data_IF_814441261994
#
_entry.id   IF_814441261994
#
_cell.length_a   1.000
_cell.length_b   1.000
_cell.length_c   1.000
_cell.angle_alpha   90.00
_cell.angle_beta   90.00
_cell.angle_gamma   90.00
#
_symmetry.space_group_name_H-M   'P 1'
#
loop_
_entity.id
_entity.type
_entity.pdbx_description
1 polymer ?
#
# COMPACT_ATOMS: atom_id res chain seq x y z
N UNK A 1 66.85 -25.03 6.73
CA UNK A 1 65.40 -25.24 7.08
C UNK A 1 64.28 -24.05 6.46
N UNK A 2 64.07 -24.22 5.62
CA UNK A 2 63.01 -22.77 5.29
C UNK A 2 62.08 -22.47 5.31
N UNK A 3 61.21 -22.29 6.33
CA UNK A 3 60.10 -22.08 7.43
C UNK A 3 58.94 -21.65 6.21
N UNK A 4 59.71 -21.26 5.19
CA UNK A 4 58.40 -20.22 4.48
C UNK A 4 57.34 -21.09 3.90
N UNK A 5 57.94 -21.99 3.24
CA UNK A 5 57.22 -23.14 2.19
C UNK A 5 56.32 -24.20 3.42
N UNK A 6 56.09 -24.12 4.19
CA UNK A 6 55.46 -24.95 5.49
C UNK A 6 54.45 -24.25 5.48
N UNK A 7 54.45 -23.22 6.15
CA UNK A 7 53.41 -21.99 6.03
C UNK A 7 51.91 -21.91 5.11
N UNK A 8 52.98 -21.70 3.64
CA UNK A 8 52.23 -21.65 2.53
C UNK A 8 51.31 -22.56 2.01
N UNK A 9 52.00 -23.78 2.61
CA UNK A 9 51.11 -25.28 2.43
C UNK A 9 49.78 -25.36 3.22
N UNK A 10 49.96 -24.97 4.76
CA UNK A 10 49.03 -24.80 5.89
C UNK A 10 48.31 -24.26 5.58
N UNK A 11 48.44 -22.92 4.83
CA UNK A 11 47.15 -22.04 4.40
C UNK A 11 46.71 -22.41 3.35
N UNK A 12 46.63 -23.30 2.61
CA UNK A 12 45.61 -24.11 1.35
C UNK A 12 45.29 -25.23 1.61
N UNK A 13 45.51 -26.04 2.80
CA UNK A 13 45.18 -27.02 3.13
C UNK A 13 43.90 -26.48 4.64
N UNK A 14 44.10 -25.31 5.19
CA UNK A 14 43.10 -24.63 5.95
C UNK A 14 41.90 -23.22 5.33
N UNK A 15 42.36 -23.63 3.95
CA UNK A 15 41.81 -22.29 3.48
C UNK A 15 40.29 -22.39 2.97
N UNK A 16 39.99 -21.07 3.58
CA UNK A 16 38.21 -21.33 3.95
C UNK A 16 37.82 -21.06 2.03
N UNK A 17 36.56 -22.02 1.53
CA UNK A 17 36.35 -21.79 0.42
C UNK A 17 35.89 -19.81 0.51
N UNK A 18 37.01 -19.66 -0.92
CA UNK A 18 36.41 -18.28 -1.38
C UNK A 18 35.12 -17.69 -1.91
N UNK A 19 34.20 -18.87 -1.19
CA UNK A 19 32.95 -18.37 -1.57
C UNK A 19 32.40 -17.17 -0.11
N UNK A 20 33.46 -15.55 -0.06
CA UNK A 20 32.85 -14.88 0.63
C UNK A 20 31.75 -13.89 -0.16
N UNK A 21 30.81 -13.46 -0.38
CA UNK A 21 29.98 -12.98 -1.14
C UNK A 21 29.89 -11.90 -0.35
N UNK A 22 30.07 -10.78 -1.12
CA UNK A 22 30.68 -9.44 -0.38
C UNK A 22 29.43 -8.72 0.31
N UNK A 23 28.10 -9.28 0.14
CA UNK A 23 27.21 -9.14 0.61
C UNK A 23 27.03 -9.97 1.86
N UNK A 24 27.79 -10.69 2.44
CA UNK A 24 28.50 -11.45 4.19
C UNK A 24 29.45 -10.87 4.86
N UNK A 25 30.10 -9.71 4.75
CA UNK A 25 31.49 -9.05 4.87
C UNK A 25 30.90 -7.82 5.12
N UNK A 26 29.66 -7.68 6.45
CA UNK A 26 29.42 -6.03 6.90
C UNK A 26 30.11 -6.04 8.46
N UNK A 27 30.33 -6.24 8.80
CA UNK A 27 31.10 -5.00 9.72
C UNK A 27 31.01 -3.86 10.33
N UNK A 28 31.03 -3.45 9.15
CA UNK A 28 30.71 -1.77 9.16
C UNK A 28 30.25 -0.56 8.31
N UNK A 29 29.31 -1.37 7.66
CA UNK A 29 28.09 -0.67 7.28
C UNK A 29 27.09 -0.07 8.40
N UNK A 30 27.01 1.03 8.18
CA UNK A 30 26.35 1.59 9.60
C UNK A 30 25.02 1.06 9.29
N UNK A 31 24.32 -0.13 9.30
CA UNK A 31 23.09 -0.52 9.20
C UNK A 31 21.85 0.33 9.32
N UNK A 32 21.41 0.63 8.21
CA UNK A 32 20.09 1.72 8.42
C UNK A 32 19.28 0.49 8.27
N UNK A 33 19.00 -0.97 8.80
CA UNK A 33 18.54 -1.71 8.86
C UNK A 33 17.35 -2.00 9.98
N UNK A 34 17.39 -0.68 10.83
CA UNK A 34 16.42 -0.81 11.67
C UNK A 34 14.82 0.01 11.55
N UNK A 35 14.83 0.31 10.53
CA UNK A 35 13.27 1.13 10.37
C UNK A 35 12.20 0.45 10.28
N UNK A 36 11.26 0.38 10.61
CA UNK A 36 10.33 -0.31 10.69
C UNK A 36 10.49 -2.28 11.65
N UNK A 37 11.29 -2.10 11.99
CA UNK A 37 11.59 -3.25 12.78
C UNK A 37 10.79 -4.05 13.48
N UNK A 38 9.85 -2.90 14.28
CA UNK A 38 8.82 -3.59 15.43
C UNK A 38 7.55 -2.78 14.97
N UNK A 39 6.03 -3.11 15.44
CA UNK A 39 4.99 -2.44 14.84
C UNK A 39 5.32 -0.74 16.05
N UNK A 40 6.13 -0.93 17.22
CA UNK A 40 6.20 0.01 18.15
C UNK A 40 6.92 1.31 17.51
N UNK A 41 7.78 1.07 16.24
CA UNK A 41 8.86 2.02 15.46
C UNK A 41 8.43 1.67 14.25
N UNK A 42 7.36 1.61 13.67
CA UNK A 42 6.86 1.32 12.42
C UNK A 42 7.96 2.36 11.24
N UNK A 43 7.79 1.96 9.84
CA UNK A 43 7.99 2.75 9.31
C UNK A 43 6.78 3.39 9.02
N UNK A 44 6.90 4.77 8.53
CA UNK A 44 5.72 6.01 8.04
C UNK A 44 5.32 6.78 7.29
N UNK A 45 3.98 6.25 6.26
CA UNK A 45 3.42 6.77 5.27
C UNK A 45 2.25 7.36 5.46
N UNK A 46 1.75 8.57 4.12
CA UNK A 46 0.74 9.33 4.26
C UNK A 46 0.29 9.01 3.53
N UNK A 47 -1.01 8.51 3.19
CA UNK A 47 -2.16 9.20 2.34
C UNK A 47 -3.09 10.06 2.30
N UNK A 48 -3.03 10.91 1.83
CA UNK A 48 -3.92 12.06 1.34
C UNK A 48 -5.04 12.15 0.28
N UNK A 49 -5.31 11.28 -0.68
CA UNK A 49 -6.12 11.29 -1.54
C UNK A 49 -5.99 9.95 -1.92
N UNK A 50 -7.47 9.43 -2.34
CA UNK A 50 -7.82 8.04 -3.21
C UNK A 50 -8.61 7.82 -4.39
N UNK A 51 -8.64 6.63 -4.76
CA UNK A 51 -7.88 5.39 -4.92
C UNK A 51 -6.38 5.98 -4.66
N UNK A 52 -5.10 5.07 -3.93
CA UNK A 52 -4.05 5.52 -3.86
C UNK A 52 -3.28 4.03 -3.70
N UNK A 53 -2.53 3.53 -4.54
CA UNK A 53 -1.60 2.27 -4.45
C UNK A 53 -0.45 2.04 -4.16
N UNK A 54 -0.33 1.70 -2.74
CA UNK A 54 1.30 1.37 -2.22
C UNK A 54 2.23 0.02 -3.32
N UNK A 55 3.18 0.55 -3.94
CA UNK A 55 3.87 -0.11 -4.27
C UNK A 55 5.22 -1.05 -3.45
N UNK A 56 5.33 -1.96 -2.56
CA UNK A 56 6.18 -1.59 -1.64
C UNK A 56 7.38 -3.12 -2.46
N UNK A 57 8.59 -2.81 -2.40
CA UNK A 57 9.56 -4.26 -3.00
C UNK A 57 11.05 -3.96 -1.92
N UNK A 58 11.43 -5.06 -1.09
CA UNK A 58 12.26 -4.80 -0.38
C UNK A 58 12.49 -6.08 -0.38
N UNK A 59 13.31 -5.97 1.12
CA UNK A 59 13.98 -7.80 1.65
C UNK A 59 13.81 -8.15 3.01
N UNK A 60 13.20 -8.97 3.99
CA UNK A 60 13.36 -8.97 4.57
C UNK A 60 14.39 -10.10 5.87
N UNK A 61 14.48 -10.30 6.75
CA UNK A 61 15.32 -11.23 7.18
C UNK A 61 16.54 -11.07 7.55
N UNK A 62 18.04 -12.22 7.31
CA UNK A 62 18.80 -12.33 7.99
C UNK A 62 20.20 -10.90 7.07
N UNK A 63 20.68 -10.68 7.89
CA UNK A 63 21.58 -8.96 7.71
C UNK A 63 20.52 -7.82 7.89
N UNK A 64 19.51 -8.02 8.50
CA UNK A 64 17.94 -6.58 8.47
C UNK A 64 17.37 -7.08 9.20
N UNK A 65 16.26 -6.41 9.07
CA UNK A 65 15.05 -6.37 10.04
C UNK A 65 14.07 -7.63 9.60
N UNK A 66 13.75 -8.86 10.73
CA UNK A 66 13.41 -9.87 10.40
C UNK A 66 11.69 -9.71 10.72
N UNK A 67 11.02 -8.74 10.72
CA UNK A 67 9.73 -8.12 10.39
C UNK A 67 10.16 -6.77 9.93
N UNK A 68 9.02 -6.20 8.95
CA UNK A 68 8.73 -5.06 8.49
C UNK A 68 7.67 -4.37 9.43
N UNK A 69 7.33 -3.61 9.57
CA UNK A 69 6.21 -2.84 9.92
C UNK A 69 6.02 -1.30 9.21
N UNK A 70 5.03 -1.21 8.32
CA UNK A 70 4.84 0.23 7.59
C UNK A 70 3.61 0.87 8.36
N UNK A 71 3.15 1.72 9.13
CA UNK A 71 2.13 2.43 9.53
C UNK A 71 1.89 3.39 8.49
N UNK A 72 0.37 2.72 8.25
CA UNK A 72 -0.08 3.83 6.43
C UNK A 72 -1.27 4.93 7.23
N UNK A 73 -1.17 5.96 7.64
CA UNK A 73 -1.80 7.23 7.79
C UNK A 73 -2.75 7.32 7.25
N UNK A 74 -4.02 7.94 7.15
CA UNK A 74 -5.26 8.42 6.31
C UNK A 74 -4.85 9.44 6.56
N UNK A 75 -4.95 10.45 5.50
CA UNK A 75 -5.30 12.22 6.19
C UNK A 75 -6.36 12.44 4.76
N UNK A 76 -7.30 11.60 4.66
CA UNK A 76 -8.34 11.98 3.13
C UNK A 76 -8.93 12.91 3.23
N UNK A 77 -9.09 14.17 2.34
CA UNK A 77 -9.77 15.53 2.26
C UNK A 77 -11.02 14.75 1.43
N UNK A 78 -12.21 14.94 1.90
CA UNK A 78 -13.54 14.55 0.93
C UNK A 78 -13.43 15.68 -0.53
N UNK A 79 -12.70 16.46 -0.36
CA UNK A 79 -12.65 17.49 -1.51
C UNK A 79 -11.94 17.17 -2.79
N UNK A 80 -11.37 15.48 -2.66
CA UNK A 80 -10.41 15.40 -3.35
C UNK A 80 -10.19 13.96 -3.78
N UNK A 81 -10.57 13.43 -4.62
CA UNK A 81 -10.32 12.43 -5.20
C UNK A 81 -10.05 11.85 -6.56
N UNK A 82 -9.47 10.77 -6.84
CA UNK A 82 -8.99 10.12 -7.91
C UNK A 82 -10.23 9.70 -8.68
N UNK A 83 -10.61 9.02 -8.15
CA UNK A 83 -11.80 8.12 -8.63
C UNK A 83 -13.65 9.02 -8.26
N UNK A 84 -14.59 8.97 -9.31
CA UNK A 84 -15.91 8.96 -8.29
C UNK A 84 -16.24 7.57 -7.75
N UNK A 85 -17.09 7.72 -7.05
CA UNK A 85 -17.59 6.97 -6.04
C UNK A 85 -19.05 7.04 -6.09
N UNK A 86 -19.40 6.13 -6.63
CA UNK A 86 -21.08 6.21 -7.03
C UNK A 86 -22.24 5.86 -5.34
N UNK A 87 -22.78 6.92 -4.92
CA UNK A 87 -23.64 7.11 -4.11
C UNK A 87 -24.96 6.37 -4.64
N UNK A 88 -25.98 5.39 -3.74
CA UNK A 88 -27.37 5.36 -4.19
C UNK A 88 -28.12 6.46 -4.33
N UNK A 89 -28.41 6.00 -5.68
CA UNK A 89 -29.51 7.19 -6.45
C UNK A 89 -28.72 7.66 -7.29
N UNK A 90 -27.57 8.06 -7.64
CA UNK A 90 -25.97 8.38 -7.88
C UNK A 90 -25.64 7.79 -8.73
N UNK A 91 -24.89 7.97 -9.99
CA UNK A 91 -24.32 7.84 -10.85
C UNK A 91 -22.66 8.63 -11.67
N UNK A 92 -21.69 7.83 -11.54
CA UNK A 92 -20.60 8.99 -11.85
C UNK A 92 -21.13 9.07 -13.48
N UNK A 93 -20.70 10.78 -13.29
CA UNK A 93 -20.88 11.24 -15.00
C UNK A 93 -19.41 11.46 -15.61
N UNK A 94 -19.38 11.09 -16.81
CA UNK A 94 -18.58 11.02 -17.79
C UNK A 94 -18.91 12.56 -19.01
N UNK A 95 -18.34 13.46 -18.95
CA UNK A 95 -18.53 14.29 -20.02
C UNK A 95 -17.35 14.34 -20.81
N UNK A 96 -17.47 13.97 -22.75
CA UNK A 96 -16.17 13.54 -23.18
C UNK A 96 -16.48 15.32 -24.00
N UNK A 97 -15.43 16.18 -23.94
CA UNK A 97 -15.63 17.08 -24.66
C UNK A 97 -14.64 17.15 -25.93
N UNK A 98 -14.54 16.38 -26.38
CA UNK A 98 -13.81 16.12 -27.90
C UNK A 98 -14.16 15.08 -28.43
N UNK A 99 -15.72 15.46 -28.51
CA UNK A 99 -16.49 14.99 -29.59
C UNK A 99 -16.31 15.88 -29.98
N UNK A 100 -15.51 15.67 -31.73
CA UNK A 100 -15.45 16.88 -32.87
C UNK A 100 -16.54 16.46 -34.09
N UNK A 101 -17.54 15.79 -33.97
CA UNK A 101 -18.40 15.93 -35.03
C UNK A 101 -19.05 16.91 -35.44
N UNK A 102 -18.55 17.91 -36.49
CA UNK A 102 -19.20 18.95 -36.73
C UNK A 102 -20.28 18.57 -37.98
N UNK A 103 -21.24 18.51 -37.47
CA UNK A 103 -22.36 18.30 -38.13
C UNK A 103 -22.85 19.95 -38.91
N UNK A 104 -22.72 19.53 -40.45
CA UNK A 104 -23.06 20.53 -41.22
C UNK A 104 -24.62 21.57 -40.89
N UNK A 105 -24.22 22.21 -40.42
CA UNK A 105 -25.90 23.04 -39.97
C UNK A 105 -25.81 23.15 -38.72
N UNK A 106 -25.56 22.84 -37.76
CA UNK A 106 -25.27 22.91 -36.18
C UNK A 106 -23.69 23.48 -35.32
N UNK A 107 -24.80 24.15 -34.78
CA UNK A 107 -23.14 24.76 -33.55
C UNK A 107 -22.74 23.20 -32.47
N UNK A 108 -21.76 23.26 -32.16
CA UNK A 108 -21.24 22.13 -31.12
C UNK A 108 -21.68 22.97 -29.88
N UNK A 109 -22.89 22.53 -28.71
CA UNK A 109 -22.95 23.19 -27.91
C UNK A 109 -21.61 23.18 -26.70
N UNK A 110 -21.65 24.25 -25.81
CA UNK A 110 -20.56 24.49 -24.83
C UNK A 110 -21.05 24.11 -23.99
N UNK A 111 -20.25 23.67 -22.78
CA UNK A 111 -20.04 23.17 -21.58
C UNK A 111 -20.03 24.53 -20.37
N UNK A 112 -21.11 24.59 -19.75
CA UNK A 112 -20.88 26.07 -18.76
C UNK A 112 -20.25 25.24 -17.61
N UNK A 113 -18.88 25.35 -17.34
CA UNK A 113 -18.51 24.78 -15.88
C UNK A 113 -18.92 25.62 -14.48
N UNK A 114 -19.46 26.63 -14.58
CA UNK A 114 -19.24 27.60 -13.52
C UNK A 114 -20.99 27.75 -13.33
N UNK A 115 -22.00 26.83 -13.94
CA UNK A 115 -23.23 27.10 -13.53
C UNK A 115 -23.17 25.83 -12.88
N UNK A 116 -23.90 26.24 -11.33
CA UNK A 116 -23.81 25.40 -10.08
C UNK A 116 -25.60 26.02 -9.65
N UNK A 117 -26.54 26.03 -10.61
CA UNK A 117 -27.89 25.97 -10.99
C UNK A 117 -28.10 24.73 -10.39
N UNK A 118 -29.41 24.75 -9.44
CA UNK A 118 -30.33 22.97 -9.82
C UNK A 118 -31.78 23.79 -10.50
N UNK A 119 -31.99 22.94 -11.51
CA UNK A 119 -33.43 23.04 -12.28
C UNK A 119 -33.74 21.67 -12.25
N UNK A 120 -35.16 22.29 -11.16
CA UNK A 120 -36.39 21.51 -10.60
C UNK A 120 -35.59 20.63 -9.49
N UNK A 121 -35.34 19.48 -9.67
CA UNK A 121 -35.06 18.45 -8.57
C UNK A 121 -33.59 17.80 -9.16
N UNK A 122 -32.89 18.35 -10.25
CA UNK A 122 -31.80 18.10 -10.42
C UNK A 122 -30.22 18.70 -10.24
N UNK A 123 -29.90 18.29 -9.29
CA UNK A 123 -28.69 19.23 -8.61
C UNK A 123 -27.19 18.82 -10.01
N UNK A 124 -26.84 19.95 -10.40
CA UNK A 124 -25.61 19.97 -10.92
C UNK A 124 -24.68 19.04 -11.26
N UNK A 125 -23.68 18.17 -12.15
CA UNK A 125 -22.76 17.82 -12.09
C UNK A 125 -21.04 18.19 -11.94
N UNK A 126 -20.78 18.19 -10.45
CA UNK A 126 -19.27 18.45 -10.92
C UNK A 126 -18.23 17.33 -11.68
N UNK A 127 -18.01 18.34 -12.72
CA UNK A 127 -17.11 18.40 -13.80
C UNK A 127 -15.52 18.67 -13.22
N UNK A 128 -15.53 19.24 -12.48
CA UNK A 128 -13.89 19.79 -12.04
C UNK A 128 -13.08 18.75 -11.51
N UNK A 129 -13.87 18.18 -10.30
CA UNK A 129 -13.04 17.15 -9.67
C UNK A 129 -13.99 16.11 -8.79
N UNK A 130 -13.17 14.93 -8.94
CA UNK A 130 -14.00 13.65 -8.39
C UNK A 130 -13.58 14.42 -6.72
N UNK A 131 -15.29 14.25 -5.93
CA UNK A 131 -14.97 14.36 -4.80
C UNK A 131 -15.65 12.66 -3.74
N UNK A 132 -15.00 12.97 -2.47
CA UNK A 132 -15.85 11.59 -1.73
C UNK A 132 -17.22 12.08 -1.67
N UNK A 133 -18.20 11.06 -1.61
CA UNK A 133 -19.26 11.51 -1.45
C UNK A 133 -19.38 12.02 0.27
N UNK A 134 -20.41 12.43 0.72
CA UNK A 134 -21.35 12.65 1.98
C UNK A 134 -21.55 11.23 2.82
N UNK A 135 -20.88 10.29 3.29
CA UNK A 135 -21.32 9.38 3.91
C UNK A 135 -21.16 9.39 5.17
N UNK A 136 -22.48 9.44 5.87
CA UNK A 136 -22.41 8.90 7.47
C UNK A 136 -21.61 7.99 7.62
N UNK A 137 -20.65 7.69 8.46
CA UNK A 137 -19.50 6.99 8.89
C UNK A 137 -19.19 6.19 8.00
N UNK A 138 -18.47 6.74 6.83
CA UNK A 138 -17.87 6.45 5.43
C UNK A 138 -16.83 5.40 6.02
N UNK A 139 -16.31 4.72 5.34
CA UNK A 139 -15.17 3.53 5.69
C UNK A 139 -14.89 3.21 4.07
N UNK A 140 -13.21 2.79 4.09
CA UNK A 140 -12.86 3.31 2.91
C UNK A 140 -12.08 1.56 3.04
N UNK A 141 -12.36 0.84 1.93
CA UNK A 141 -11.74 -0.33 1.26
C UNK A 141 -10.07 -0.15 1.70
N UNK A 142 -8.90 -1.14 2.14
CA UNK A 142 -7.63 -1.61 2.24
C UNK A 142 -7.83 -3.05 1.38
N UNK A 143 -6.79 -3.21 0.37
CA UNK A 143 -7.18 -4.03 0.09
C UNK A 143 -5.21 -4.50 -0.38
N UNK A 144 -4.59 -5.58 0.37
CA UNK A 144 -3.40 -6.42 0.56
C UNK A 144 -3.12 -7.27 0.09
N UNK A 145 -2.52 -6.56 -1.23
CA UNK A 145 -2.14 -8.48 -2.62
C UNK A 145 -0.67 -8.72 -1.86
N UNK A 146 0.00 -9.52 -1.78
CA UNK A 146 1.21 -10.39 -1.82
C UNK A 146 1.22 -11.10 -3.52
N UNK A 147 2.06 -9.96 -4.38
CA UNK A 147 2.31 -10.13 -5.64
C UNK A 147 3.29 -11.11 -5.51
N UNK A 148 3.87 -11.64 -4.18
CA UNK A 148 4.49 -12.90 -4.32
C UNK A 148 6.78 -12.31 -5.13
N UNK A 149 7.48 -13.67 -5.23
CA UNK A 149 8.27 -12.93 -6.23
C UNK A 149 8.14 -14.06 -7.00
N UNK A 150 7.58 -15.21 -7.68
CA UNK A 150 7.77 -15.96 -8.38
C UNK A 150 8.36 -17.35 -8.00
N UNK A 151 9.14 -17.15 -6.72
CA UNK A 151 9.53 -18.00 -6.03
C UNK A 151 8.98 -19.25 -4.85
N UNK A 152 8.32 -20.26 -4.99
CA UNK A 152 7.77 -20.85 -3.69
C UNK A 152 8.34 -21.24 -2.59
N UNK A 153 9.49 -21.63 -2.73
CA UNK A 153 10.33 -21.99 -1.72
C UNK A 153 10.98 -20.54 -0.56
N UNK A 154 10.91 -19.08 -1.31
CA UNK A 154 10.76 -17.90 -0.94
C UNK A 154 9.28 -17.26 -0.11
N UNK A 155 8.62 -17.93 -1.15
CA UNK A 155 7.14 -17.29 -1.08
C UNK A 155 6.81 -17.99 0.13
N UNK A 156 6.61 -18.93 0.27
CA UNK A 156 6.24 -20.12 1.64
C UNK A 156 6.80 -19.15 2.94
N UNK A 157 8.17 -18.63 2.94
CA UNK A 157 8.22 -18.50 4.06
C UNK A 157 8.41 -16.60 4.19
N UNK A 158 7.35 -16.12 3.98
CA UNK A 158 6.82 -14.73 3.68
C UNK A 158 5.21 -14.74 4.06
N UNK A 159 5.57 -14.00 5.29
CA UNK A 159 4.02 -13.53 5.70
C UNK A 159 3.77 -12.37 5.31
N UNK A 160 2.46 -11.70 5.10
CA UNK A 160 2.45 -10.37 5.07
C UNK A 160 0.64 -10.36 5.44
N UNK A 161 0.67 -9.41 6.90
CA UNK A 161 -0.49 -9.38 6.97
C UNK A 161 -1.22 -7.72 7.59
N UNK A 162 -2.10 -7.34 7.60
CA UNK A 162 -2.65 -5.97 7.97
C UNK A 162 -2.87 -6.13 9.65
N UNK A 163 -2.67 -4.95 10.38
CA UNK A 163 -3.07 -5.00 11.50
C UNK A 163 -3.75 -3.60 12.03
N UNK A 164 -4.55 -3.60 12.83
CA UNK A 164 -5.41 -2.21 13.19
C UNK A 164 -4.36 -1.66 14.04
N UNK A 165 -5.13 -0.25 14.71
CA UNK A 165 -4.66 0.70 15.26
C UNK A 165 -3.93 0.01 16.49
N UNK A 166 -4.78 -0.88 17.27
CA UNK A 166 -4.58 -1.69 18.18
C UNK A 166 -3.38 -2.55 18.13
N UNK A 167 -2.66 -2.67 17.16
CA UNK A 167 -1.79 -4.00 16.82
C UNK A 167 -1.81 -5.32 16.79
N UNK A 168 -3.44 -5.66 16.63
CA UNK A 168 -4.28 -6.66 16.30
C UNK A 168 -3.91 -7.12 15.04
N UNK A 169 -4.09 -7.61 14.93
CA UNK A 169 -3.85 -8.84 13.33
C UNK A 169 -5.32 -8.88 12.54
N UNK A 170 -5.28 -8.63 11.90
CA UNK A 170 -6.98 -8.45 10.75
C UNK A 170 -6.42 -10.07 9.94
N UNK A 171 -7.55 -10.23 10.18
CA UNK A 171 -7.48 -12.05 9.43
C UNK A 171 -7.74 -12.18 8.13
N UNK A 172 -8.20 -10.51 7.50
CA UNK A 172 -8.62 -10.70 6.22
C UNK A 172 -7.45 -10.22 5.46
N UNK A 173 -7.59 -10.34 4.07
CA UNK A 173 -6.17 -9.43 3.11
C UNK A 173 -7.14 -7.71 2.49
N UNK A 174 -8.86 -7.70 3.23
CA UNK A 174 -9.32 -6.64 3.23
C UNK A 174 -9.73 -5.93 4.70
N UNK A 175 -9.69 -4.86 4.16
CA UNK A 175 -9.76 -3.74 5.79
C UNK A 175 -10.38 -2.46 5.45
N UNK A 176 -11.39 -2.48 5.99
CA UNK A 176 -12.16 -1.02 6.33
C UNK A 176 -12.13 -0.10 7.17
N UNK A 177 -11.46 1.15 6.87
CA UNK A 177 -10.60 2.11 7.81
C UNK A 177 -11.28 3.74 7.36
N UNK A 178 -11.47 4.11 8.55
CA UNK A 178 -12.11 5.57 8.21
C UNK A 178 -10.94 6.40 7.55
N UNK A 179 -11.12 7.41 6.94
CA UNK A 179 -10.65 8.44 6.05
C UNK A 179 -9.42 9.26 7.12
N UNK A 180 -9.52 9.01 8.28
CA UNK A 180 -8.96 9.63 9.28
C UNK A 180 -7.79 9.26 9.96
N UNK A 181 -7.87 7.88 9.73
CA UNK A 181 -7.33 6.46 10.95
C UNK A 181 -6.44 6.36 10.44
N UNK A 182 -5.28 5.35 10.52
CA UNK A 182 -4.34 4.76 10.43
C UNK A 182 -4.45 3.49 10.90
N UNK A 183 -3.80 2.50 10.08
CA UNK A 183 -3.32 1.12 10.16
C UNK A 183 -2.34 0.74 9.90
N UNK A 184 -1.43 -0.76 9.79
CA UNK A 184 -0.49 -1.45 9.98
C UNK A 184 0.17 -2.47 9.08
N UNK A 185 0.57 -2.56 8.03
CA UNK A 185 1.27 -3.66 7.17
C UNK A 185 2.05 -4.50 7.82
N UNK A 186 2.28 -5.95 8.66
CA UNK A 186 3.61 -5.76 8.66
C UNK A 186 3.82 -7.47 7.50
N UNK A 187 5.21 -7.31 7.52
CA UNK A 187 6.08 -7.92 6.78
C UNK A 187 6.61 -9.37 7.31
N UNK A 188 6.69 -10.29 7.65
CA UNK A 188 7.22 -10.90 8.53
C UNK A 188 7.84 -12.45 7.92
N UNK A 189 9.85 -12.49 8.15
CA UNK A 189 10.28 -13.43 7.59
C UNK A 189 9.77 -14.97 8.83
N UNK A 190 9.51 -15.69 8.37
CA UNK A 190 9.33 -17.25 8.94
C UNK A 190 10.71 -18.01 8.97
N UNK A 191 11.91 -17.35 8.41
CA UNK A 191 13.26 -18.22 8.06
C UNK A 191 14.05 -17.58 8.69
N UNK A 192 15.39 -17.24 8.58
CA UNK A 192 16.37 -16.75 9.00
C UNK A 192 17.80 -16.70 7.39
N UNK A 193 16.87 -16.46 6.43
CA UNK A 193 17.40 -16.06 5.10
C UNK A 193 16.84 -14.57 5.24
N UNK A 194 17.63 -14.18 3.98
CA UNK A 194 17.23 -12.72 3.15
C UNK A 194 15.80 -13.08 2.30
N UNK A 195 14.83 -12.59 2.78
CA UNK A 195 13.43 -12.91 1.94
C UNK A 195 13.07 -11.64 1.25
N UNK A 196 13.15 -11.56 -0.34
CA UNK A 196 12.55 -10.69 -0.84
C UNK A 196 10.92 -10.53 -0.43
N UNK A 197 10.51 -9.52 -0.87
CA UNK A 197 8.98 -9.13 -0.67
C UNK A 197 8.68 -8.43 -2.28
N UNK A 198 7.12 -8.38 -2.58
CA UNK A 198 6.71 -7.44 -3.66
C UNK A 198 5.31 -7.71 -2.72
N UNK A 199 4.75 -6.16 -2.46
CA UNK A 199 3.16 -6.05 -1.69
C UNK A 199 2.79 -4.92 -2.71
N UNK A 200 1.34 -5.04 -2.76
CA UNK A 200 0.70 -4.14 -3.27
C UNK A 200 -0.15 -3.92 -2.59
N UNK A 201 -0.60 -2.55 -1.67
CA UNK A 201 -1.77 -2.47 -1.24
C UNK A 201 -2.56 -1.11 -1.45
N UNK A 202 -3.95 -1.34 -2.16
CA UNK A 202 -5.03 -0.27 -2.65
C UNK A 202 -5.60 0.53 -1.37
N UNK A 203 -5.58 1.18 -1.40
CA UNK A 203 -6.43 2.14 -0.46
C UNK A 203 -7.31 3.19 -1.18
N UNK A 204 -8.25 2.89 -0.61
CA UNK A 204 -9.92 3.69 -1.36
C UNK A 204 -10.55 3.49 -2.85
N UNK A 205 -10.13 1.95 -2.80
CA UNK A 205 -10.84 1.16 -3.99
C UNK A 205 -12.68 1.27 -4.58
N UNK A 206 -13.22 1.15 -2.45
CA UNK A 206 -14.53 1.52 -2.67
C UNK A 206 -14.39 2.24 -1.26
N UNK A 207 -16.06 3.24 -1.22
CA UNK A 207 -15.89 3.97 0.09
C UNK A 207 -17.54 3.62 0.02
N UNK A 208 -17.81 2.50 1.61
CA UNK A 208 -19.10 2.81 1.67
C UNK A 208 -19.14 3.04 2.94
N UNK A 209 -20.70 2.77 3.83
CA UNK A 209 -21.35 3.08 4.94
C UNK A 209 -21.05 2.00 5.87
N UNK A 210 -20.99 2.14 6.91
CA UNK A 210 -20.55 0.97 7.50
C UNK A 210 -21.96 -0.27 7.97
N UNK A 211 -22.97 0.31 7.78
CA UNK A 211 -23.96 -0.44 7.75
C UNK A 211 -23.98 -1.62 6.59
N UNK A 212 -23.24 -1.17 5.20
CA UNK A 212 -22.89 -2.17 3.92
C UNK A 212 -21.75 -3.00 4.25
N UNK A 213 -21.26 -2.84 5.07
CA UNK A 213 -20.21 -3.59 5.38
C UNK A 213 -19.98 -4.78 6.39
N UNK A 214 -19.21 -5.82 6.11
CA UNK A 214 -19.40 -7.00 7.12
C UNK A 214 -18.51 -6.29 8.35
N UNK A 215 -19.32 -6.77 9.77
CA UNK A 215 -18.42 -6.16 10.92
C UNK A 215 -16.80 -7.07 10.79
N UNK A 216 -16.96 -7.91 10.32
CA UNK A 216 -15.73 -8.77 10.43
C UNK A 216 -14.20 -8.03 9.62
N UNK A 217 -15.02 -6.95 8.44
CA UNK A 217 -13.88 -6.61 7.47
C UNK A 217 -13.81 -4.93 8.01
N UNK A 218 -13.96 -4.81 8.94
CA UNK A 218 -14.25 -3.34 9.78
C UNK A 218 -13.16 -3.87 10.74
N UNK A 219 -12.15 -2.40 10.77
CA UNK A 219 -10.81 -2.44 11.21
C UNK A 219 -11.55 -2.25 12.87
N UNK A 220 -11.59 -2.99 13.75
CA UNK A 220 -11.71 -3.06 15.72
C UNK A 220 -11.19 -1.19 15.59
N UNK A 221 -11.89 -0.76 16.33
CA UNK A 221 -11.80 0.41 17.12
C UNK A 221 -11.64 0.22 18.30
N UNK A 222 -11.40 0.67 19.05
CA UNK A 222 -11.80 1.30 20.88
C UNK A 222 -13.57 1.65 21.34
N UNK A 223 -14.05 0.85 21.64
CA UNK A 223 -15.62 1.41 22.09
C UNK A 223 -15.30 2.52 23.07
#
# INVERSE_FOLDING_TARGET
>A
MDITKEIQRNHIIYGASDYTSSSDLAASKSLNYAKGATILKPAETSISVVPHTLHYKDTVGLFGAENYFLKVKLEIIGETAKACYEEPGWECAYANNLGTELDAGWNSAVIDETDDSTLNTYEPANIISNKLPKVINGYLSVELNNLKVGNRFIDDWLDVRLYSMQREEHPFDIMYVKPKDYFYIGIHARNTKRLPYNIECVVGREYRSFESIDNKLVMRQIS
#
